data_IF_950516524336
#
_entry.id   IF_950516524336
#
_cell.length_a   1.000
_cell.length_b   1.000
_cell.length_c   1.000
_cell.angle_alpha   90.00
_cell.angle_beta   90.00
_cell.angle_gamma   90.00
#
_symmetry.space_group_name_H-M   'P 1'
#
loop_
_entity.id
_entity.type
_entity.pdbx_description
1 polymer ?
#
# COMPACT_ATOMS: atom_id res chain seq x y z
N UNK A 1 3.88 -35.93 9.14
CA UNK A 1 2.95 -35.05 9.21
C UNK A 1 4.03 -34.14 10.44
N UNK A 2 3.98 -32.77 9.26
CA UNK A 2 5.30 -32.00 10.11
C UNK A 2 4.11 -31.28 10.66
N UNK A 3 4.95 -31.06 12.19
CA UNK A 3 3.85 -30.45 13.57
C UNK A 3 4.22 -29.08 12.82
N UNK A 4 3.47 -27.76 12.02
CA UNK A 4 3.67 -26.55 12.15
C UNK A 4 3.18 -25.69 13.33
N UNK A 5 4.15 -25.61 14.49
CA UNK A 5 4.10 -25.26 15.97
C UNK A 5 4.95 -23.74 15.17
N UNK A 6 4.76 -22.72 15.44
CA UNK A 6 5.31 -21.45 15.42
C UNK A 6 6.68 -21.49 16.22
N UNK A 7 7.77 -21.35 16.21
CA UNK A 7 9.21 -21.63 16.81
C UNK A 7 8.92 -20.41 17.34
N UNK A 8 9.85 -20.14 18.71
CA UNK A 8 9.89 -19.40 19.29
C UNK A 8 10.40 -17.60 18.53
N UNK A 9 11.26 -18.50 17.96
CA UNK A 9 12.22 -17.44 16.81
C UNK A 9 11.28 -16.55 16.13
N UNK A 10 9.75 -17.60 15.66
CA UNK A 10 8.90 -17.16 14.72
C UNK A 10 7.92 -15.90 15.67
N UNK A 11 7.80 -16.11 16.79
CA UNK A 11 7.18 -15.40 17.58
C UNK A 11 8.20 -14.09 18.29
N UNK A 12 9.22 -14.24 18.26
CA UNK A 12 10.14 -12.77 18.03
C UNK A 12 9.98 -12.25 17.42
N UNK A 13 10.54 -12.18 15.96
CA UNK A 13 10.01 -11.97 14.60
C UNK A 13 8.55 -11.40 14.68
N UNK A 14 7.86 -12.02 14.84
CA UNK A 14 6.48 -11.26 15.13
C UNK A 14 6.23 -9.90 15.82
N UNK A 15 6.45 -10.10 17.25
CA UNK A 15 6.37 -9.09 17.98
C UNK A 15 7.59 -8.55 17.64
N UNK A 16 8.60 -8.17 17.46
CA UNK A 16 9.54 -7.41 16.87
C UNK A 16 9.09 -6.23 15.95
N UNK A 17 8.27 -7.09 14.80
CA UNK A 17 7.86 -6.09 13.66
C UNK A 17 6.55 -5.73 13.74
N UNK A 18 5.74 -6.21 14.68
CA UNK A 18 4.57 -5.20 15.47
C UNK A 18 5.16 -3.63 16.17
N UNK A 19 5.93 -4.31 16.78
CA UNK A 19 6.63 -2.84 18.01
C UNK A 19 7.12 -1.88 17.31
N UNK A 20 7.84 -2.70 16.01
CA UNK A 20 8.66 -1.54 14.90
C UNK A 20 7.81 -0.54 14.58
N UNK A 21 6.39 -1.21 13.95
CA UNK A 21 5.46 -0.47 13.43
C UNK A 21 4.96 0.34 14.04
N UNK A 22 4.44 0.12 15.36
CA UNK A 22 3.99 0.63 15.86
C UNK A 22 4.54 1.96 16.72
N UNK A 23 5.77 1.82 16.85
CA UNK A 23 7.08 2.79 17.36
C UNK A 23 6.50 3.94 16.31
N UNK A 24 7.15 3.23 14.60
CA UNK A 24 6.89 4.32 13.86
C UNK A 24 5.53 5.38 13.75
N UNK A 25 4.87 4.83 13.90
CA UNK A 25 3.00 5.03 13.98
C UNK A 25 3.26 6.07 15.34
N UNK A 26 3.72 5.72 16.50
CA UNK A 26 3.12 6.65 17.74
C UNK A 26 4.58 7.44 17.49
N UNK A 27 5.75 7.83 16.64
CA UNK A 27 6.82 8.49 16.60
C UNK A 27 5.91 9.63 16.01
N UNK A 28 5.72 9.90 14.45
CA UNK A 28 5.22 10.65 13.87
C UNK A 28 3.58 10.99 14.96
N UNK A 29 3.00 9.89 15.35
CA UNK A 29 1.60 10.72 16.29
C UNK A 29 2.21 12.24 16.97
N UNK A 30 3.35 11.49 17.72
CA UNK A 30 3.77 12.94 18.88
C UNK A 30 4.52 13.91 17.73
N UNK A 31 5.34 13.53 16.69
CA UNK A 31 5.60 15.00 16.02
C UNK A 31 4.72 15.91 15.39
N UNK A 32 3.53 15.52 14.75
CA UNK A 32 2.32 15.64 14.00
C UNK A 32 1.28 16.39 15.14
N UNK A 33 1.37 16.15 16.01
CA UNK A 33 0.12 16.64 16.97
C UNK A 33 0.14 17.87 16.57
N UNK A 34 0.77 18.98 16.39
CA UNK A 34 0.46 20.51 16.08
C UNK A 34 -0.03 20.31 14.69
N UNK A 35 -0.03 19.79 13.02
CA UNK A 35 0.08 20.12 11.97
C UNK A 35 -1.40 20.61 11.62
N UNK A 36 -1.77 21.32 10.82
CA UNK A 36 -2.93 21.87 10.53
C UNK A 36 -3.99 20.53 10.03
N UNK A 37 -5.24 20.46 10.48
CA UNK A 37 -5.96 18.87 9.88
C UNK A 37 -5.86 19.14 8.47
N UNK A 38 -5.66 20.26 7.43
CA UNK A 38 -5.21 20.07 5.95
C UNK A 38 -4.15 19.43 5.52
N UNK A 39 -3.52 19.94 5.92
CA UNK A 39 -2.07 19.30 5.45
C UNK A 39 -1.51 18.11 6.25
N UNK A 40 -2.42 17.03 6.97
CA UNK A 40 -2.04 15.84 6.81
C UNK A 40 -2.64 15.25 6.44
N UNK A 41 -3.82 15.32 5.42
CA UNK A 41 -4.39 14.83 4.40
C UNK A 41 -3.79 14.98 3.31
N UNK A 42 -2.91 16.04 2.69
CA UNK A 42 -2.17 16.70 1.63
C UNK A 42 -0.59 16.09 1.41
N UNK A 43 -0.13 16.65 2.79
CA UNK A 43 1.27 16.13 2.78
C UNK A 43 2.10 17.88 2.83
N UNK A 44 0.88 18.94 2.50
CA UNK A 44 1.38 20.10 1.96
C UNK A 44 1.48 20.15 0.60
N UNK A 45 1.07 19.45 -0.59
CA UNK A 45 1.33 18.87 -1.48
C UNK A 45 2.73 19.10 -1.98
N UNK A 46 3.83 18.87 -1.26
CA UNK A 46 5.30 19.27 -1.70
C UNK A 46 5.69 17.69 -1.33
N UNK A 47 5.20 16.24 -1.38
CA UNK A 47 5.36 15.26 -1.21
C UNK A 47 6.69 14.79 -2.08
N UNK A 48 7.93 14.12 -2.44
CA UNK A 48 8.84 14.04 -2.78
C UNK A 48 8.58 12.83 -3.62
N UNK A 49 8.82 12.75 -4.67
CA UNK A 49 8.41 11.75 -5.93
C UNK A 49 8.62 10.21 -5.16
N UNK A 50 9.22 9.79 -4.38
CA UNK A 50 10.05 8.46 -3.67
C UNK A 50 8.90 7.85 -2.20
N UNK A 51 8.76 9.19 -1.28
CA UNK A 51 7.77 8.40 -0.47
C UNK A 51 6.20 8.58 -1.27
N UNK A 52 6.48 9.15 -2.02
CA UNK A 52 4.78 9.13 -2.59
C UNK A 52 5.05 7.43 -3.37
N UNK A 53 5.69 7.36 -4.10
CA UNK A 53 5.78 6.48 -4.78
C UNK A 53 5.78 4.92 -3.79
N UNK A 54 6.25 4.72 -2.99
CA UNK A 54 6.65 4.11 -2.11
C UNK A 54 5.53 3.77 -1.23
N UNK A 55 4.49 4.54 -1.06
CA UNK A 55 3.12 4.65 -0.31
C UNK A 55 1.72 4.28 -1.24
N UNK A 56 1.95 4.91 -2.30
CA UNK A 56 1.15 4.28 -3.57
C UNK A 56 1.68 2.36 -3.70
N UNK A 57 2.66 2.02 -3.55
CA UNK A 57 3.07 0.73 -3.71
C UNK A 57 2.30 -0.04 -2.81
N UNK A 58 2.88 0.75 -1.45
CA UNK A 58 2.00 -0.12 0.10
C UNK A 58 1.00 -0.82 0.09
N UNK A 59 -0.22 0.67 -0.63
CA UNK A 59 -1.37 0.87 -0.99
C UNK A 59 -1.97 -0.63 -1.74
N UNK A 60 -1.52 -0.70 -2.87
CA UNK A 60 -1.78 -1.75 -3.44
C UNK A 60 -1.25 -3.42 -3.23
N UNK A 61 -0.43 -3.13 -2.87
CA UNK A 61 -0.01 -4.99 -1.90
C UNK A 61 -1.14 -5.05 -0.80
N UNK A 62 -1.82 -5.60 -1.06
CA UNK A 62 -2.97 -6.32 -0.15
C UNK A 62 -2.23 -8.17 -0.05
N UNK A 63 -3.33 -8.65 1.31
CA UNK A 63 -2.81 -10.46 1.66
C UNK A 63 -3.91 -10.73 0.35
N UNK A 64 -4.33 -10.37 -0.28
CA UNK A 64 -5.11 -11.19 -1.50
C UNK A 64 -4.32 -10.99 -2.59
N UNK A 65 -3.63 -9.94 -3.11
CA UNK A 65 -2.29 -9.89 -4.42
C UNK A 65 -1.57 -11.07 -3.82
N UNK A 66 -0.91 -11.25 -2.53
CA UNK A 66 0.16 -12.22 -1.85
C UNK A 66 -0.14 -13.60 -1.97
N UNK A 67 -1.83 -13.75 -1.53
CA UNK A 67 -2.05 -15.41 -1.33
C UNK A 67 -2.83 -15.68 -2.48
N UNK A 68 -3.74 -14.52 -2.56
CA UNK A 68 -4.86 -15.09 -3.73
C UNK A 68 -4.28 -15.09 -4.92
N UNK A 69 -3.42 -14.66 -5.99
CA UNK A 69 -3.23 -14.87 -6.94
C UNK A 69 -2.24 -15.55 -7.14
N UNK A 70 -1.55 -16.32 -6.41
CA UNK A 70 -0.99 -17.82 -6.90
C UNK A 70 -1.99 -19.16 -6.93
N UNK A 71 -3.41 -19.01 -5.36
CA UNK A 71 -3.93 -19.92 -5.75
C UNK A 71 -4.88 -19.64 -6.61
N UNK A 72 -5.04 -18.40 -7.22
CA UNK A 72 -6.01 -18.67 -8.61
C UNK A 72 -5.27 -19.17 -9.71
N UNK A 73 -4.11 -19.16 -9.68
CA UNK A 73 -3.20 -19.31 -10.71
C UNK A 73 -3.33 -20.56 -10.98
N UNK A 74 -3.02 -21.33 -9.37
CA UNK A 74 -2.89 -22.67 -9.25
C UNK A 74 -4.37 -23.20 -9.65
N UNK A 75 -5.56 -23.26 -9.63
CA UNK A 75 -6.81 -23.73 -9.69
C UNK A 75 -7.58 -23.52 -11.21
N UNK A 76 -7.01 -22.11 -11.12
CA UNK A 76 -7.86 -21.70 -12.76
C UNK A 76 -6.84 -21.47 -13.61
N UNK A 77 -5.70 -21.45 -14.09
CA UNK A 77 -4.34 -21.05 -15.00
C UNK A 77 -3.90 -19.94 -14.98
N UNK A 78 -3.98 -19.42 -15.97
CA UNK A 78 -3.16 -18.50 -16.86
C UNK A 78 -4.04 -17.35 -16.60
N UNK A 79 -4.93 -17.36 -16.83
CA UNK A 79 -6.34 -16.38 -17.29
C UNK A 79 -6.31 -14.96 -16.10
N UNK A 80 -5.57 -15.22 -15.06
CA UNK A 80 -5.62 -13.90 -14.50
C UNK A 80 -4.26 -12.99 -15.22
N UNK A 81 -3.30 -13.51 -15.52
CA UNK A 81 -2.36 -12.52 -16.48
C UNK A 81 -2.96 -11.94 -17.21
N UNK A 82 -3.94 -12.06 -17.87
CA UNK A 82 -4.96 -11.24 -18.45
C UNK A 82 -4.83 -9.53 -18.18
N UNK A 83 -6.01 -10.26 -16.95
CA UNK A 83 -6.39 -9.18 -15.80
C UNK A 83 -5.24 -8.33 -15.72
N UNK A 84 -3.90 -8.74 -15.06
CA UNK A 84 -3.30 -8.30 -14.72
C UNK A 84 -2.31 -7.37 -15.82
N UNK A 85 -2.57 -7.48 -17.17
CA UNK A 85 -1.93 -6.60 -18.52
C UNK A 85 -3.09 -5.79 -18.08
N UNK A 86 -4.28 -5.91 -18.62
CA UNK A 86 -5.14 -4.88 -18.53
C UNK A 86 -5.31 -3.87 -17.08
N UNK A 87 -4.91 -4.55 -16.21
CA UNK A 87 -4.97 -3.45 -15.21
C UNK A 87 -4.01 -2.17 -15.31
N UNK A 88 -2.78 -3.07 -16.07
CA UNK A 88 -1.65 -2.05 -16.04
C UNK A 88 -1.75 -0.93 -16.83
N UNK A 89 -2.67 -1.50 -17.98
CA UNK A 89 -2.98 -0.28 -19.37
C UNK A 89 -4.14 0.63 -18.43
N UNK A 90 -5.24 0.36 -18.03
CA UNK A 90 -5.66 1.33 -17.18
C UNK A 90 -5.40 1.96 -16.23
N UNK A 91 -4.44 1.85 -15.09
CA UNK A 91 -3.09 2.94 -14.63
C UNK A 91 -2.72 3.54 -15.05
N UNK A 92 -2.31 3.28 -16.58
CA UNK A 92 -1.59 4.39 -17.57
C UNK A 92 -2.19 5.36 -17.89
N UNK A 93 -3.52 4.78 -18.48
CA UNK A 93 -4.50 5.77 -18.63
C UNK A 93 -5.18 6.01 -17.76
N UNK A 94 -5.48 6.05 -16.43
CA UNK A 94 -5.86 6.47 -15.56
C UNK A 94 -4.71 7.78 -14.69
N UNK A 95 -3.40 7.63 -14.89
CA UNK A 95 -2.51 8.56 -14.37
C UNK A 95 -2.55 9.58 -15.61
N UNK A 96 -2.66 9.37 -16.72
CA UNK A 96 -2.73 10.81 -17.86
C UNK A 96 -3.71 11.41 -18.33
N UNK A 97 -4.95 10.93 -18.00
CA UNK A 97 -6.23 11.63 -18.25
C UNK A 97 -6.88 12.01 -17.01
N UNK A 98 -6.77 11.41 -15.64
CA UNK A 98 -7.78 11.55 -14.53
C UNK A 98 -7.02 12.42 -13.40
N UNK A 99 -5.23 12.36 -13.44
CA UNK A 99 -4.12 13.02 -12.02
C UNK A 99 -4.49 14.48 -12.95
N UNK A 100 -4.19 15.39 -13.98
CA UNK A 100 -4.66 16.69 -14.62
C UNK A 100 -5.87 16.88 -13.97
N UNK A 101 -6.81 16.33 -14.38
CA UNK A 101 -8.48 17.13 -14.15
C UNK A 101 -8.35 16.79 -12.42
N UNK A 102 -7.78 15.91 -11.49
CA UNK A 102 -8.08 16.19 -10.02
C UNK A 102 -6.85 16.69 -9.24
N UNK A 103 -5.82 17.53 -10.22
CA UNK A 103 -5.13 18.18 -9.64
C UNK A 103 -5.64 19.62 -10.19
N UNK A 104 -5.80 20.16 -11.27
CA UNK A 104 -6.93 20.70 -11.66
C UNK A 104 -8.31 21.72 -10.48
N UNK A 105 -8.79 20.46 -10.16
CA UNK A 105 -9.90 20.93 -9.47
C UNK A 105 -9.89 20.94 -7.86
N UNK A 106 -8.20 20.89 -7.25
CA UNK A 106 -8.25 20.42 -5.84
C UNK A 106 -8.92 20.15 -5.51
N UNK A 107 -9.29 18.96 -5.69
CA UNK A 107 -10.51 17.92 -4.60
C UNK A 107 -9.43 16.87 -4.15
N UNK A 108 -9.43 16.92 -2.77
CA UNK A 108 -8.98 16.07 -2.36
C UNK A 108 -9.60 14.48 -1.88
N UNK A 109 -10.75 14.38 -1.96
CA UNK A 109 -11.31 13.22 -1.93
C UNK A 109 -12.34 12.93 -3.22
N UNK A 110 -12.61 11.74 -4.02
CA UNK A 110 -13.56 11.56 -4.41
C UNK A 110 -14.25 10.13 -3.81
#
# INVERSE_FOLDING_TARGET
MAKFYFSILDYCVFIATLVFSSLIGAYFWIKDRKAQSKDYLTGGRNLPLFPVTMSLAASFLSTNTLLGTPAEIYLLGTQFAIGMFMFSIAVIFAAEIFMPIYYELKLTSV
#
